data_IF_338296815515
#
_entry.id   IF_338296815515
#
_cell.length_a   1.000
_cell.length_b   1.000
_cell.length_c   1.000
_cell.angle_alpha   90.00
_cell.angle_beta   90.00
_cell.angle_gamma   90.00
#
_symmetry.space_group_name_H-M   'P 1'
#
loop_
_entity.id
_entity.type
_entity.pdbx_description
1 polymer ?
#
# COMPACT_ATOMS: atom_id res chain seq x y z
N UNK A 1 -1.05 -9.13 -4.08
CA UNK A 1 -1.26 -7.55 -4.07
C UNK A 1 0.17 -7.00 -4.59
N UNK A 2 1.28 -7.58 -5.20
CA UNK A 2 2.18 -6.93 -6.45
C UNK A 2 1.48 -7.08 -7.54
N UNK A 3 0.43 -8.54 -7.75
CA UNK A 3 0.14 -7.96 -8.86
C UNK A 3 -1.07 -7.13 -9.38
N UNK A 4 -1.66 -6.28 -8.15
CA UNK A 4 -2.43 -5.47 -8.71
C UNK A 4 -2.02 -4.25 -9.00
N UNK A 5 -0.56 -3.93 -8.22
CA UNK A 5 0.06 -2.94 -8.77
C UNK A 5 0.49 -2.99 -9.98
N UNK A 6 0.79 -4.21 -10.45
CA UNK A 6 1.65 -4.39 -11.75
C UNK A 6 0.11 -4.08 -12.97
N UNK A 7 -0.52 -4.56 -12.50
CA UNK A 7 -1.71 -4.65 -13.61
C UNK A 7 -2.03 -3.11 -13.56
N UNK A 8 -1.81 -2.35 -12.86
CA UNK A 8 -2.33 -0.84 -12.82
C UNK A 8 -0.95 -0.39 -13.58
N UNK A 9 0.09 -0.69 -13.35
CA UNK A 9 1.04 -0.05 -14.49
C UNK A 9 1.13 -0.12 -15.61
N UNK A 10 0.69 -2.04 -15.61
CA UNK A 10 0.46 -2.15 -17.13
C UNK A 10 -0.98 -1.70 -17.84
N UNK A 11 -2.18 -1.17 -17.26
CA UNK A 11 -3.00 -0.59 -17.76
C UNK A 11 -2.46 0.49 -17.98
N UNK A 12 -1.92 1.74 -17.00
CA UNK A 12 -1.43 2.73 -17.60
C UNK A 12 -0.25 3.37 -18.55
N UNK A 13 0.60 1.99 -18.83
CA UNK A 13 1.35 1.85 -19.84
C UNK A 13 0.19 1.73 -21.34
N UNK A 14 -0.11 0.66 -21.40
CA UNK A 14 -1.27 0.52 -22.47
C UNK A 14 -2.08 1.51 -23.17
N UNK A 15 -2.27 2.39 -21.74
CA UNK A 15 -3.44 4.11 -22.00
C UNK A 15 -2.28 4.63 -23.24
N UNK A 16 -1.10 4.75 -23.36
CA UNK A 16 -0.42 5.57 -24.42
C UNK A 16 -0.61 4.94 -25.56
N UNK A 17 -1.22 4.05 -25.84
CA UNK A 17 -1.29 3.12 -27.11
C UNK A 17 -2.53 2.80 -27.99
N UNK A 18 -3.78 3.31 -26.59
CA UNK A 18 -5.19 3.17 -26.82
C UNK A 18 -5.89 4.24 -26.24
N UNK A 19 -6.87 4.27 -27.47
CA UNK A 19 -8.48 5.90 -27.05
C UNK A 19 -9.19 5.35 -25.60
N UNK A 20 -9.16 4.00 -25.39
CA UNK A 20 -9.74 3.69 -24.11
C UNK A 20 -9.20 3.57 -22.84
N UNK A 21 -8.00 3.95 -22.41
CA UNK A 21 -7.28 4.29 -21.30
C UNK A 21 -7.22 5.88 -20.97
N UNK A 22 -6.82 5.90 -19.90
CA UNK A 22 -5.83 7.42 -19.58
C UNK A 22 -4.89 6.85 -18.83
N UNK A 23 -4.06 8.06 -19.15
CA UNK A 23 -3.16 8.50 -18.03
C UNK A 23 -3.22 8.37 -16.37
N UNK A 24 -4.42 9.32 -16.29
CA UNK A 24 -4.62 9.11 -14.70
C UNK A 24 -4.70 7.78 -13.72
N UNK A 25 -4.76 6.44 -14.69
CA UNK A 25 -4.59 5.30 -14.41
C UNK A 25 -3.13 4.90 -13.47
N UNK A 26 -2.16 5.70 -13.83
CA UNK A 26 -1.15 5.97 -12.57
C UNK A 26 -1.25 6.66 -11.67
N UNK A 27 -1.81 7.69 -11.20
CA UNK A 27 -2.50 7.99 -9.68
C UNK A 27 -2.79 6.77 -8.87
N UNK A 28 -3.37 5.84 -9.27
CA UNK A 28 -3.19 4.24 -8.43
C UNK A 28 -2.55 3.79 -7.94
N UNK A 29 -0.96 4.34 -8.03
CA UNK A 29 0.11 3.66 -7.76
C UNK A 29 0.31 4.63 -6.87
N UNK A 30 0.26 5.13 -6.22
CA UNK A 30 0.24 6.69 -4.88
C UNK A 30 0.73 5.33 -3.66
N UNK A 31 -0.50 4.89 -3.83
CA UNK A 31 -0.20 4.18 -2.08
C UNK A 31 1.46 2.91 -1.92
N UNK A 32 1.67 2.91 -3.08
CA UNK A 32 3.06 1.75 -3.11
C UNK A 32 3.64 2.14 -1.84
N UNK A 33 4.52 2.73 -1.85
CA UNK A 33 5.49 3.73 -1.02
C UNK A 33 4.97 3.25 0.66
N UNK A 34 3.49 3.55 0.80
CA UNK A 34 3.57 3.24 2.16
C UNK A 34 2.75 1.95 2.26
N UNK A 35 2.41 0.80 1.60
CA UNK A 35 2.25 -0.54 1.22
C UNK A 35 3.73 -1.27 1.46
N UNK A 36 4.60 -0.41 1.03
CA UNK A 36 6.15 -0.94 1.19
C UNK A 36 6.51 -1.08 2.34
N UNK A 37 6.57 0.34 3.05
CA UNK A 37 6.96 0.47 4.16
C UNK A 37 6.04 -0.25 5.14
N UNK A 38 4.88 -0.47 5.32
CA UNK A 38 3.74 -1.64 5.88
C UNK A 38 4.04 -2.85 5.81
N UNK A 39 4.50 -3.06 4.72
CA UNK A 39 5.04 -4.69 4.67
C UNK A 39 6.96 -4.59 5.65
N UNK A 40 7.70 -4.30 5.33
CA UNK A 40 8.99 -4.12 5.74
C UNK A 40 8.96 -4.21 7.59
N UNK A 41 7.58 -3.22 7.94
CA UNK A 41 7.47 -2.95 9.51
C UNK A 41 6.98 -4.27 9.84
N UNK A 42 5.68 -4.86 9.25
CA UNK A 42 5.23 -6.06 8.94
C UNK A 42 6.01 -7.28 9.51
N UNK A 43 6.88 -7.44 8.26
CA UNK A 43 7.86 -8.85 8.46
C UNK A 43 8.99 -8.30 9.78
N UNK A 44 9.59 -7.28 10.10
CA UNK A 44 10.24 -6.97 10.97
C UNK A 44 9.57 -7.06 12.55
N UNK A 45 8.05 -6.71 12.81
CA UNK A 45 7.84 -6.95 13.76
C UNK A 45 7.29 -8.60 13.91
N UNK A 46 7.08 -9.20 12.38
CA UNK A 46 6.54 -10.68 12.82
C UNK A 46 8.10 -11.58 13.24
N UNK A 47 9.12 -11.34 13.13
CA UNK A 47 10.60 -11.73 13.56
C UNK A 47 10.64 -11.20 14.79
N UNK A 48 10.37 -10.24 15.53
CA UNK A 48 9.83 -9.77 16.58
C UNK A 48 9.25 -10.80 17.67
N UNK A 49 8.01 -11.03 16.77
CA UNK A 49 6.82 -11.69 17.47
C UNK A 49 7.57 -13.36 17.85
N UNK A 50 8.28 -13.92 17.04
CA UNK A 50 8.49 -15.08 16.72
C UNK A 50 10.22 -15.23 18.12
N UNK A 51 10.65 -14.23 18.34
CA UNK A 51 11.61 -13.98 19.34
C UNK A 51 11.74 -14.54 20.92
N UNK A 52 11.38 -15.52 21.41
CA UNK A 52 11.48 -15.99 22.68
C UNK A 52 12.12 -14.47 23.23
N UNK A 53 12.95 -13.75 23.52
CA UNK A 53 13.83 -13.47 24.22
C UNK A 53 13.27 -11.28 24.05
N UNK A 54 12.27 -11.18 23.00
CA UNK A 54 11.81 -10.58 22.71
C UNK A 54 10.97 -9.24 23.87
N UNK A 55 11.01 -8.10 24.17
CA UNK A 55 10.16 -7.82 24.95
C UNK A 55 8.57 -7.82 24.93
N UNK A 56 7.59 -8.91 25.61
CA UNK A 56 6.37 -8.87 24.99
C UNK A 56 5.71 -7.66 25.58
N UNK A 57 5.99 -6.64 26.57
CA UNK A 57 5.45 -5.71 26.66
C UNK A 57 5.36 -4.74 25.40
N UNK A 58 6.22 -4.25 24.71
CA UNK A 58 6.52 -3.29 23.72
C UNK A 58 5.96 -4.10 22.52
N UNK A 59 6.27 -4.96 22.18
CA UNK A 59 6.10 -6.06 20.89
C UNK A 59 4.88 -5.76 20.31
N UNK A 60 3.23 -5.54 20.94
CA UNK A 60 2.09 -5.04 21.12
C UNK A 60 2.00 -3.35 20.36
N UNK A 61 2.76 -2.67 21.13
CA UNK A 61 2.86 -1.29 21.12
C UNK A 61 3.29 -0.98 19.43
N UNK A 62 4.55 -2.04 18.83
CA UNK A 62 5.17 -1.87 17.46
C UNK A 62 4.38 -2.27 16.58
N UNK A 63 3.47 -3.23 16.77
CA UNK A 63 2.24 -3.30 16.08
C UNK A 63 1.34 -2.27 15.34
N UNK A 64 1.32 -1.35 16.41
CA UNK A 64 0.65 -0.42 15.89
C UNK A 64 1.10 0.74 15.02
N UNK A 65 2.30 0.95 15.00
CA UNK A 65 2.73 1.42 13.79
C UNK A 65 2.42 0.81 12.37
N UNK A 66 2.27 -0.19 12.44
CA UNK A 66 1.57 -1.03 11.24
C UNK A 66 0.51 -0.87 11.01
N UNK A 67 -0.58 -0.98 11.91
CA UNK A 67 -2.03 -0.03 11.85
C UNK A 67 -2.07 0.95 11.17
N UNK A 68 -1.36 2.07 11.43
CA UNK A 68 -1.07 3.18 11.06
C UNK A 68 -0.88 3.55 9.97
N UNK A 69 0.15 2.90 9.19
CA UNK A 69 0.78 2.48 7.95
C UNK A 69 -0.93 2.04 6.90
N UNK A 70 -1.45 0.76 7.58
CA UNK A 70 -2.48 0.61 6.43
C UNK A 70 -3.66 1.08 6.85
N UNK A 71 -4.36 2.12 7.90
CA UNK A 71 -4.93 3.14 7.32
C UNK A 71 -4.89 3.83 6.79
N UNK A 72 -3.23 4.28 6.96
CA UNK A 72 -3.13 5.46 5.79
C UNK A 72 -3.38 5.03 4.24
N UNK A 73 -3.21 3.86 4.07
CA UNK A 73 -3.40 3.42 2.87
C UNK A 73 -4.63 2.92 2.50
N UNK A 74 -5.82 2.77 3.38
CA UNK A 74 -6.96 2.59 3.57
C UNK A 74 -7.61 4.15 2.84
N UNK A 75 -6.71 4.65 3.39
CA UNK A 75 -7.21 6.29 3.70
C UNK A 75 -7.05 6.74 2.14
N UNK A 76 -5.78 6.48 1.70
CA UNK A 76 -5.37 7.10 0.51
C UNK A 76 -6.46 6.37 -0.72
N UNK A 77 -6.38 5.24 -1.12
CA UNK A 77 -7.31 4.23 -1.88
C UNK A 77 -9.13 5.00 -1.63
N UNK A 78 -9.15 5.36 -0.78
CA UNK A 78 -10.41 5.95 -0.38
C UNK A 78 -10.53 7.70 -1.17
N UNK A 79 -9.78 8.16 -0.95
CA UNK A 79 -9.05 9.67 -1.49
C UNK A 79 -9.26 9.23 -3.41
N UNK A 80 -8.51 8.43 -3.21
CA UNK A 80 -8.25 8.00 -4.89
C UNK A 80 -9.47 7.57 -5.82
N UNK A 81 -10.38 6.92 -4.98
CA UNK A 81 -11.79 6.51 -5.58
C UNK A 81 -12.74 7.79 -5.49
N UNK A 82 -12.76 8.92 -4.61
CA UNK A 82 -13.20 9.78 -4.59
C UNK A 82 -12.46 10.89 -6.04
N UNK A 83 -11.31 11.11 -6.03
CA UNK A 83 -11.07 11.48 -6.83
C UNK A 83 -11.32 11.30 -8.48
N UNK A 84 -11.52 9.54 -8.77
CA UNK A 84 -11.83 9.37 -9.62
C UNK A 84 -12.84 9.97 -10.64
N UNK A 85 -14.05 10.09 -9.69
CA UNK A 85 -14.94 10.80 -9.64
C UNK A 85 -15.19 12.37 -10.50
N UNK A 86 -14.21 13.09 -10.32
CA UNK A 86 -13.99 14.13 -11.24
C UNK A 86 -13.17 14.18 -12.06
N UNK A 87 -12.53 12.94 -12.38
CA UNK A 87 -11.63 12.92 -13.85
C UNK A 87 -12.18 11.97 -15.03
#
# INVERSE_FOLDING_TARGET
MIEAFASVALIGILSFFTDFGTVYAFIALLPLGLVWKAFKMADDWMVKWNDPEADRQKVPYELLLVNVSTIGIHFLTGILLAVAYFI
#
